data_IF_001615845536
#
_entry.id   IF_001615845536
#
_cell.length_a   1.000
_cell.length_b   1.000
_cell.length_c   1.000
_cell.angle_alpha   90.00
_cell.angle_beta   90.00
_cell.angle_gamma   90.00
#
_symmetry.space_group_name_H-M   'P 1'
#
loop_
_entity.id
_entity.type
_entity.pdbx_description
1 polymer ?
#
# COMPACT_ATOMS: atom_id res chain seq x y z
N UNK A 1 22.35 -7.42 -41.49
CA UNK A 1 21.26 -6.29 -41.20
C UNK A 1 21.26 -6.63 -39.47
N UNK A 2 21.39 -6.01 -38.80
CA UNK A 2 21.30 -6.48 -37.30
C UNK A 2 19.91 -5.98 -36.58
N UNK A 3 19.51 -6.77 -36.42
CA UNK A 3 17.58 -6.94 -35.41
C UNK A 3 18.28 -6.61 -34.47
N UNK A 4 18.08 -5.16 -33.61
CA UNK A 4 18.75 -5.25 -31.81
C UNK A 4 17.56 -5.38 -31.62
N UNK A 5 16.91 -6.13 -30.58
CA UNK A 5 16.69 -6.56 -29.54
C UNK A 5 16.83 -5.62 -28.55
N UNK A 6 15.63 -4.58 -28.53
CA UNK A 6 15.21 -3.35 -27.51
C UNK A 6 15.22 -3.89 -25.99
N UNK A 7 15.32 -3.51 -24.47
CA UNK A 7 15.42 -3.90 -23.85
C UNK A 7 14.00 -4.67 -23.55
N UNK A 8 13.65 -5.63 -22.64
CA UNK A 8 12.63 -5.84 -22.34
C UNK A 8 11.54 -5.13 -21.80
N UNK A 9 10.62 -4.06 -21.98
CA UNK A 9 9.93 -3.66 -21.23
C UNK A 9 9.48 -4.03 -19.83
N UNK A 10 9.87 -3.86 -18.37
CA UNK A 10 9.04 -4.45 -17.27
C UNK A 10 7.63 -4.33 -17.34
N UNK A 11 7.01 -5.49 -17.97
CA UNK A 11 5.70 -5.88 -17.83
C UNK A 11 4.84 -5.55 -16.80
N UNK A 12 3.43 -4.26 -16.51
CA UNK A 12 3.02 -4.22 -15.83
C UNK A 12 2.02 -5.12 -15.58
N UNK A 13 1.83 -5.37 -14.38
CA UNK A 13 0.98 -6.59 -14.44
C UNK A 13 -0.66 -6.53 -13.09
N UNK A 14 -1.43 -7.23 -12.50
CA UNK A 14 -1.98 -7.12 -11.50
C UNK A 14 -1.24 -7.15 -10.60
N UNK A 15 -1.14 -6.04 -9.12
CA UNK A 15 -0.69 -6.24 -8.24
C UNK A 15 -1.53 -6.45 -7.20
N UNK A 16 -1.65 -7.73 -6.27
CA UNK A 16 -2.38 -7.71 -4.90
C UNK A 16 -1.49 -7.84 -4.01
N UNK A 17 -1.42 -7.78 -2.85
CA UNK A 17 -0.60 -8.02 -1.89
C UNK A 17 -1.10 -9.04 -1.14
N UNK A 18 -1.48 -10.36 -1.73
CA UNK A 18 -2.46 -11.35 -1.41
C UNK A 18 -2.79 -11.46 0.43
N UNK A 19 -4.09 -11.78 0.70
CA UNK A 19 -4.20 -12.15 2.12
C UNK A 19 -4.51 -10.72 3.04
N UNK A 20 -3.81 -9.48 2.92
CA UNK A 20 -3.76 -8.25 3.99
C UNK A 20 -2.52 -8.76 4.40
N UNK A 21 -1.30 -7.52 4.65
CA UNK A 21 0.16 -7.22 5.16
C UNK A 21 -0.62 -6.66 6.37
N UNK A 22 -0.34 -7.17 7.53
CA UNK A 22 0.11 -6.91 8.95
C UNK A 22 1.22 -6.05 9.14
N UNK A 23 1.32 -4.35 9.68
CA UNK A 23 2.02 -3.75 9.94
C UNK A 23 1.49 -2.88 11.05
N UNK A 24 2.73 -2.64 11.78
CA UNK A 24 3.29 -2.01 13.34
C UNK A 24 1.67 -0.36 12.65
N UNK A 25 0.65 -0.63 13.81
CA UNK A 25 -0.09 0.71 13.56
C UNK A 25 0.46 1.97 13.82
N UNK A 26 1.70 2.35 14.94
CA UNK A 26 2.47 3.74 14.76
C UNK A 26 2.89 3.84 13.10
N UNK A 27 3.23 3.41 12.29
CA UNK A 27 3.63 2.98 11.11
C UNK A 27 2.77 3.04 9.82
N UNK A 28 1.42 3.21 10.22
CA UNK A 28 0.68 3.64 9.17
C UNK A 28 0.62 4.51 8.34
N UNK A 29 0.80 5.77 9.09
CA UNK A 29 1.18 7.00 8.26
C UNK A 29 2.38 7.10 7.47
N UNK A 30 3.28 6.62 8.15
CA UNK A 30 4.62 7.06 6.97
C UNK A 30 4.48 5.62 6.11
N UNK A 31 3.66 4.33 6.18
CA UNK A 31 3.43 3.26 5.02
C UNK A 31 2.63 4.19 4.10
N UNK A 32 1.96 4.91 4.22
CA UNK A 32 1.20 5.24 3.50
C UNK A 32 1.66 6.52 2.47
N UNK A 33 2.54 7.33 2.95
CA UNK A 33 3.29 8.40 2.77
C UNK A 33 4.05 7.58 1.82
N UNK A 34 4.88 6.41 2.34
CA UNK A 34 6.20 5.80 1.17
C UNK A 34 5.03 5.37 0.04
N UNK A 35 3.72 5.08 -0.08
CA UNK A 35 3.50 4.22 -0.77
C UNK A 35 2.79 5.21 -2.03
N UNK A 36 2.38 6.44 -1.65
CA UNK A 36 1.85 7.44 -2.21
C UNK A 36 3.44 8.22 -3.03
N UNK A 37 4.06 8.14 -2.27
CA UNK A 37 5.24 8.66 -3.12
C UNK A 37 6.03 7.52 -4.36
N UNK A 38 5.86 6.23 -4.17
CA UNK A 38 6.11 5.09 -4.81
C UNK A 38 5.06 4.94 -6.33
N UNK A 39 4.18 5.22 -6.16
CA UNK A 39 2.54 5.54 -6.93
C UNK A 39 3.02 6.90 -7.83
N UNK A 40 3.78 7.47 -7.11
CA UNK A 40 3.24 9.37 -7.27
C UNK A 40 2.10 9.92 -7.28
N UNK A 41 1.57 9.40 -6.36
CA UNK A 41 0.77 10.18 -5.75
C UNK A 41 0.89 11.22 -4.46
N UNK A 42 0.99 12.65 -4.60
CA UNK A 42 0.95 13.60 -3.58
C UNK A 42 0.01 13.11 -2.44
N UNK A 43 0.97 12.71 -1.16
CA UNK A 43 -0.31 12.61 0.10
C UNK A 43 -0.48 13.49 0.94
N UNK A 44 -0.80 14.49 1.63
CA UNK A 44 -0.89 15.62 2.25
C UNK A 44 -1.60 15.43 4.18
N UNK A 45 -2.23 15.83 4.76
CA UNK A 45 -2.69 15.74 5.84
C UNK A 45 -4.33 15.86 5.83
N UNK A 46 -5.10 15.83 4.77
CA UNK A 46 -6.19 15.63 4.70
C UNK A 46 -6.72 14.37 4.17
N UNK A 47 -5.51 13.44 3.42
CA UNK A 47 -5.16 12.10 2.66
C UNK A 47 -5.05 11.40 4.49
N UNK A 48 -4.30 11.42 5.21
CA UNK A 48 -4.24 11.54 6.44
C UNK A 48 -5.20 11.29 7.26
N UNK A 49 -6.04 12.12 7.22
CA UNK A 49 -7.27 12.54 7.96
C UNK A 49 -8.38 11.60 7.61
N UNK A 50 -8.46 11.41 6.29
CA UNK A 50 -9.42 10.42 5.67
C UNK A 50 -9.04 8.95 6.31
N UNK A 51 -8.10 8.19 6.40
CA UNK A 51 -7.71 7.16 6.29
C UNK A 51 -7.71 6.86 8.10
N UNK A 52 -7.46 7.84 8.91
CA UNK A 52 -7.45 7.88 10.19
C UNK A 52 -8.53 7.88 10.49
N UNK A 53 -9.40 8.68 10.33
CA UNK A 53 -10.94 8.91 10.98
C UNK A 53 -11.70 7.53 10.31
N UNK A 54 -11.56 6.70 8.83
CA UNK A 54 -12.03 5.82 9.15
C UNK A 54 -11.60 4.46 9.43
N UNK A 55 -10.19 3.97 9.99
CA UNK A 55 -9.82 3.21 10.54
C UNK A 55 -10.45 2.59 11.44
N UNK A 56 -11.24 3.12 12.92
CA UNK A 56 -11.96 2.27 13.95
C UNK A 56 -13.15 2.31 13.49
N UNK A 57 -13.57 2.78 12.48
CA UNK A 57 -14.94 1.78 11.85
C UNK A 57 -14.77 0.59 11.19
N UNK A 58 -13.31 -0.06 10.65
CA UNK A 58 -13.06 -1.11 9.87
C UNK A 58 -12.87 -2.83 10.54
N UNK A 59 -12.16 -3.75 10.10
CA UNK A 59 -12.66 -4.81 10.76
C UNK A 59 -11.98 -5.82 9.43
N UNK A 60 -10.47 -6.04 9.45
CA UNK A 60 -9.78 -7.20 8.54
C UNK A 60 -10.75 -8.71 8.43
N UNK A 61 -11.29 -9.01 9.79
CA UNK A 61 -12.00 -10.76 9.35
C UNK A 61 -13.57 -10.20 8.91
N UNK A 62 -13.90 -8.87 8.43
CA UNK A 62 -15.17 -8.46 8.33
C UNK A 62 -15.16 -8.42 6.53
N UNK A 63 -15.71 -9.48 5.66
CA UNK A 63 -15.73 -8.92 3.86
C UNK A 63 -15.78 -7.72 3.36
N UNK A 64 -16.55 -6.78 4.66
CA UNK A 64 -16.87 -5.79 4.05
C UNK A 64 -16.15 -4.18 5.09
N UNK A 65 -15.42 -4.79 5.67
CA UNK A 65 -14.47 -4.42 6.61
C UNK A 65 -13.47 -3.67 6.27
N UNK A 66 -13.22 -2.74 5.43
CA UNK A 66 -11.85 -2.43 4.50
C UNK A 66 -12.11 -1.18 3.84
N UNK A 67 -11.72 -0.39 4.64
CA UNK A 67 -11.29 1.36 4.10
C UNK A 67 -10.70 1.57 2.92
N UNK A 68 -11.01 1.91 1.41
CA UNK A 68 -10.78 1.47 0.61
C UNK A 68 -10.37 3.07 0.01
N UNK A 69 -9.02 3.53 -0.16
CA UNK A 69 -8.00 4.87 -0.58
C UNK A 69 -7.54 4.69 -1.85
N UNK A 70 -7.89 5.43 -2.17
CA UNK A 70 -7.25 5.82 -3.83
C UNK A 70 -6.26 6.33 -4.30
N UNK A 71 -5.11 5.83 -4.54
CA UNK A 71 -4.21 6.61 -4.96
C UNK A 71 -3.71 6.51 -6.10
N UNK A 72 -4.50 7.68 -6.95
CA UNK A 72 -4.65 8.56 -8.15
C UNK A 72 -3.43 9.30 -8.70
N UNK A 73 -1.86 8.52 -7.92
CA UNK A 73 -1.10 8.84 -8.76
C UNK A 73 -0.68 8.29 -10.34
N UNK A 74 0.89 8.46 -11.10
CA UNK A 74 1.58 7.86 -11.95
C UNK A 74 0.72 6.30 -12.10
N UNK A 75 0.95 5.58 -11.08
CA UNK A 75 0.60 4.43 -11.17
C UNK A 75 -0.55 4.31 -9.76
N UNK A 76 -1.56 4.22 -10.41
CA UNK A 76 -3.16 3.55 -9.57
C UNK A 76 -2.94 2.53 -9.01
N UNK A 77 -3.39 3.13 -7.65
CA UNK A 77 -3.00 1.61 -6.84
C UNK A 77 -4.90 2.37 -5.90
N UNK A 78 -5.08 1.29 -5.50
CA UNK A 78 -6.26 1.54 -4.00
C UNK A 78 -5.15 0.58 -2.86
N UNK A 79 -5.40 1.99 -1.69
CA UNK A 79 -4.99 1.39 -0.67
C UNK A 79 -6.18 0.50 0.40
N UNK A 80 -5.95 -0.39 0.64
CA UNK A 80 -7.05 -0.90 1.76
C UNK A 80 -6.41 -1.33 3.44
N UNK A 81 -7.15 -0.47 3.96
CA UNK A 81 -6.91 -0.41 5.51
C UNK A 81 -7.71 -1.19 6.37
N UNK A 82 -7.46 -2.19 6.91
CA UNK A 82 -8.27 -2.44 8.32
C UNK A 82 -7.83 -2.53 9.45
N UNK A 83 -8.46 -2.48 10.74
CA UNK A 83 -7.57 -2.47 11.69
C UNK A 83 -8.00 -4.08 12.16
N UNK A 84 -7.24 -4.12 13.31
CA UNK A 84 -7.02 -5.37 14.18
C UNK A 84 -7.79 -4.71 15.51
N UNK A 85 -8.95 -5.05 16.23
CA UNK A 85 -9.40 -4.93 17.62
C UNK A 85 -8.21 -5.50 18.01
N UNK A 86 -7.91 -5.25 19.46
CA UNK A 86 -7.06 -5.80 20.37
C UNK A 86 -5.37 -6.12 20.47
N UNK A 87 -5.14 -5.32 19.07
CA UNK A 87 -3.88 -5.65 18.56
C UNK A 87 -3.34 -4.33 18.15
N UNK A 88 -1.81 -3.95 18.16
CA UNK A 88 -1.55 -2.78 17.89
C UNK A 88 -0.82 -2.64 16.57
N UNK A 89 -1.74 -3.42 15.38
CA UNK A 89 -1.25 -3.61 13.93
C UNK A 89 -2.85 -2.98 13.36
N UNK A 90 -2.12 -2.82 12.39
CA UNK A 90 -3.44 -2.27 11.03
C UNK A 90 -2.59 -3.25 9.98
N UNK A 91 -4.02 -3.99 8.96
CA UNK A 91 -4.03 -4.72 7.97
C UNK A 91 -4.02 -4.11 6.57
N UNK A 92 -3.30 -4.14 5.95
CA UNK A 92 -2.83 -3.55 4.39
C UNK A 92 -3.04 -4.02 3.59
N UNK A 93 -3.58 -3.61 2.00
CA UNK A 93 -3.65 -4.47 1.13
C UNK A 93 -3.09 -3.32 0.01
N UNK A 94 -2.83 -3.82 -0.77
CA UNK A 94 -2.63 -2.90 -2.36
C UNK A 94 -3.40 -3.60 -3.37
N UNK A 95 -3.88 -3.04 -4.34
CA UNK A 95 -3.99 -3.32 -5.63
C UNK A 95 -4.21 -2.55 -6.44
N UNK A 96 -4.47 -2.93 -8.00
CA UNK A 96 -3.75 -1.71 -9.23
C UNK A 96 -2.65 -2.46 -10.05
N UNK A 97 -2.16 -1.51 -10.86
CA UNK A 97 -1.74 -2.38 -12.07
C UNK A 97 -0.15 -1.30 -11.61
N UNK A 98 1.17 -2.24 -10.74
CA UNK A 98 1.85 -2.03 -10.59
C UNK A 98 3.33 -2.95 -11.75
N UNK A 99 4.07 -1.81 -11.88
CA UNK A 99 5.63 -2.41 -12.50
C UNK A 99 6.05 -2.85 -11.62
N UNK A 100 6.98 -3.95 -12.07
CA UNK A 100 7.99 -4.39 -11.19
C UNK A 100 8.96 -3.78 -10.25
N UNK A 101 9.43 -2.71 -10.15
CA UNK A 101 10.17 -1.87 -10.07
C UNK A 101 9.25 -0.95 -8.48
N UNK A 102 8.02 -0.85 -8.86
CA UNK A 102 7.01 -0.34 -7.59
C UNK A 102 6.61 -1.22 -6.89
N UNK A 103 6.23 -2.34 -7.45
CA UNK A 103 6.02 -3.75 -6.72
C UNK A 103 6.89 -4.23 -5.61
N UNK A 104 8.30 -3.99 -6.07
CA UNK A 104 9.14 -4.59 -5.09
C UNK A 104 9.66 -3.17 -3.86
N UNK A 105 9.36 -2.06 -4.20
CA UNK A 105 9.26 -0.92 -3.25
C UNK A 105 7.99 -1.50 -2.15
N UNK A 106 7.46 -1.70 -2.60
CA UNK A 106 5.81 -1.78 -1.60
C UNK A 106 5.86 -2.99 -0.82
N UNK A 107 6.61 -4.00 -1.41
CA UNK A 107 6.91 -5.52 -0.75
C UNK A 107 8.01 -4.67 0.41
N UNK A 108 9.06 -4.48 -0.20
CA UNK A 108 10.18 -3.61 1.20
C UNK A 108 9.77 -2.75 1.99
N UNK A 109 8.47 -1.88 1.60
CA UNK A 109 7.55 -1.06 2.65
C UNK A 109 7.35 -2.42 3.70
N UNK A 110 6.35 -3.11 3.15
CA UNK A 110 5.68 -3.75 4.42
C UNK A 110 6.26 -4.68 4.84
N UNK A 111 7.60 -5.42 4.53
CA UNK A 111 8.78 -5.86 5.29
C UNK A 111 8.89 -5.02 6.62
N UNK A 112 9.41 -3.83 6.28
CA UNK A 112 9.92 -2.52 6.95
C UNK A 112 8.89 -1.99 7.85
N UNK A 113 8.02 -1.73 7.52
CA UNK A 113 6.64 -1.42 8.48
C UNK A 113 6.09 -2.19 9.39
N UNK A 114 6.22 -3.88 9.10
CA UNK A 114 5.80 -5.00 9.93
C UNK A 114 6.79 -5.26 11.26
N UNK A 115 8.00 -5.34 10.80
CA UNK A 115 9.19 -5.52 11.72
C UNK A 115 9.68 -3.89 12.62
N UNK A 116 9.96 -2.72 12.30
CA UNK A 116 10.52 -1.64 12.90
C UNK A 116 9.74 -0.95 13.50
N UNK A 117 9.58 -0.09 14.67
CA UNK A 117 9.06 0.57 15.43
C UNK A 117 10.02 1.77 15.33
N UNK A 118 9.59 2.86 14.99
CA UNK A 118 10.45 4.42 15.18
C UNK A 118 10.50 4.39 16.97
N UNK A 119 11.32 4.76 16.97
CA UNK A 119 12.17 4.99 18.42
C UNK A 119 12.07 6.65 18.82
#
# INVERSE_FOLDING_TARGET
>A
MSGGQGPTGERSGPYSSADGHWILEDNLRPFCESVAEFSGYRFDDSDWQAIENALPATDAERPDGWYDYPLSGRVPLTLLVAAEPDASVVFVRLTGEAEARTRAQIEAALYIFSTYKAG
#
